data_IF_171724812412
#
_entry.id   IF_171724812412
#
_cell.length_a   1.000
_cell.length_b   1.000
_cell.length_c   1.000
_cell.angle_alpha   90.00
_cell.angle_beta   90.00
_cell.angle_gamma   90.00
#
_symmetry.space_group_name_H-M   'P 1'
#
loop_
_entity.id
_entity.type
_entity.pdbx_description
1 polymer ?
#
# COMPACT_ATOMS: atom_id res chain seq x y z
N UNK A 1 -8.86 52.98 9.58
CA UNK A 1 -8.15 52.35 8.01
C UNK A 1 -8.24 50.95 8.64
N UNK A 2 -8.53 50.05 8.26
CA UNK A 2 -7.82 48.58 9.36
C UNK A 2 -7.65 48.11 7.41
N UNK A 3 -6.23 47.54 7.96
CA UNK A 3 -5.83 46.56 6.90
C UNK A 3 -6.03 45.22 7.35
N UNK A 4 -7.00 45.07 6.47
CA UNK A 4 -7.29 43.39 6.53
C UNK A 4 -6.13 42.31 5.68
N UNK A 5 -5.65 41.95 6.45
CA UNK A 5 -4.34 41.01 5.64
C UNK A 5 -5.25 39.51 5.35
N UNK A 6 -4.99 39.74 3.91
CA UNK A 6 -5.57 38.38 3.19
C UNK A 6 -4.51 37.26 3.05
N UNK A 7 -4.93 36.31 4.01
CA UNK A 7 -3.66 34.93 3.90
C UNK A 7 -4.41 34.62 2.86
N UNK A 8 -3.63 34.53 1.49
CA UNK A 8 -4.31 33.73 0.74
C UNK A 8 -3.53 31.78 1.24
N UNK A 9 -4.32 31.37 1.42
CA UNK A 9 -3.85 29.82 1.29
C UNK A 9 -3.42 29.76 0.31
N UNK A 10 -2.10 29.21 -0.12
CA UNK A 10 -1.71 28.32 -0.95
C UNK A 10 -1.64 26.97 -0.72
N UNK A 11 -2.62 26.10 -1.08
CA UNK A 11 -3.07 25.18 -1.08
C UNK A 11 -1.72 24.06 -1.93
N UNK A 12 -0.63 23.57 -0.93
CA UNK A 12 0.33 22.75 -1.72
C UNK A 12 0.10 21.69 -1.59
N UNK A 13 -1.24 21.09 -2.74
CA UNK A 13 -1.49 19.85 -2.72
C UNK A 13 -0.39 19.00 -3.72
N UNK A 14 0.57 18.57 -2.88
CA UNK A 14 1.65 17.76 -2.92
C UNK A 14 0.84 17.03 -4.69
N UNK A 15 1.77 17.34 -5.73
CA UNK A 15 1.55 16.41 -7.19
C UNK A 15 1.58 15.30 -7.41
N UNK A 16 2.44 14.69 -5.91
CA UNK A 16 2.93 13.41 -5.97
C UNK A 16 2.41 11.92 -6.52
N UNK A 17 0.74 12.47 -6.30
CA UNK A 17 0.49 11.20 -6.31
C UNK A 17 -1.21 10.76 -7.25
N UNK A 18 -0.99 12.36 -8.12
CA UNK A 18 -2.36 12.22 -9.37
C UNK A 18 -1.86 11.55 -10.40
N UNK A 19 -2.67 10.39 -10.42
CA UNK A 19 -2.61 9.29 -11.35
C UNK A 19 -3.50 9.98 -12.87
N UNK A 20 -3.23 8.83 -13.98
CA UNK A 20 -3.55 10.05 -15.12
C UNK A 20 -4.93 10.32 -15.53
N UNK A 21 -5.60 9.26 -15.15
CA UNK A 21 -7.17 9.04 -15.04
C UNK A 21 -7.74 10.55 -14.66
N UNK A 22 -7.20 10.81 -13.98
CA UNK A 22 -7.97 11.72 -13.15
C UNK A 22 -7.35 13.17 -13.30
N UNK A 23 -6.24 13.24 -13.84
CA UNK A 23 -5.21 14.25 -14.16
C UNK A 23 -5.76 15.36 -14.85
N UNK A 24 -5.97 16.79 -14.92
CA UNK A 24 -6.26 17.74 -15.84
C UNK A 24 -5.22 17.58 -16.89
N UNK A 25 -5.68 18.14 -18.16
CA UNK A 25 -5.02 17.98 -19.73
C UNK A 25 -3.85 18.74 -19.55
N UNK A 26 -3.58 19.51 -19.16
CA UNK A 26 -2.71 20.94 -18.57
C UNK A 26 -1.49 20.26 -17.51
N UNK A 27 -2.06 19.74 -17.38
CA UNK A 27 -1.11 18.89 -15.83
C UNK A 27 0.15 17.86 -16.95
N UNK A 28 -0.41 16.64 -17.63
CA UNK A 28 -0.41 15.79 -18.52
C UNK A 28 0.60 16.71 -19.69
N UNK A 29 -0.29 17.58 -20.15
CA UNK A 29 1.05 18.68 -21.06
C UNK A 29 2.53 19.20 -20.63
N UNK A 30 2.93 19.65 -19.34
CA UNK A 30 3.84 20.00 -18.42
C UNK A 30 4.60 19.36 -18.23
N UNK A 31 4.10 17.88 -17.81
CA UNK A 31 5.16 16.78 -17.66
C UNK A 31 5.59 16.01 -19.18
N UNK A 32 4.60 16.21 -20.54
CA UNK A 32 5.02 15.92 -21.54
C UNK A 32 6.24 17.48 -22.28
N UNK A 33 6.33 18.16 -21.77
CA UNK A 33 6.86 19.64 -21.61
C UNK A 33 7.79 18.84 -21.18
N UNK A 34 8.21 18.76 -19.77
CA UNK A 34 9.46 18.47 -19.60
C UNK A 34 9.97 17.16 -19.93
N UNK A 35 9.74 16.06 -20.51
CA UNK A 35 10.09 14.74 -21.11
C UNK A 35 10.45 15.04 -22.24
N UNK A 36 9.78 15.80 -23.33
CA UNK A 36 10.33 16.13 -24.29
C UNK A 36 12.17 17.30 -24.02
N UNK A 37 11.88 18.11 -23.31
CA UNK A 37 13.26 18.58 -22.72
C UNK A 37 14.30 17.67 -22.42
N UNK A 38 13.73 16.40 -21.01
CA UNK A 38 14.93 15.70 -20.95
C UNK A 38 15.81 15.09 -21.79
N UNK A 39 14.45 14.66 -22.65
CA UNK A 39 15.11 13.56 -23.64
C UNK A 39 16.25 14.14 -24.83
N UNK A 40 16.01 15.74 -24.78
CA UNK A 40 17.34 16.20 -26.11
C UNK A 40 16.39 16.37 -27.27
N UNK A 41 14.83 16.58 -27.40
CA UNK A 41 14.09 17.10 -28.80
C UNK A 41 14.16 18.16 -28.84
N UNK A 42 14.83 18.72 -30.24
CA UNK A 42 15.08 19.77 -30.74
C UNK A 42 13.64 20.50 -31.16
N UNK A 43 12.75 19.50 -31.57
CA UNK A 43 11.56 20.08 -32.02
C UNK A 43 10.18 19.54 -31.09
N UNK A 44 9.79 20.57 -30.20
CA UNK A 44 8.55 20.76 -29.66
C UNK A 44 7.66 19.53 -30.67
N UNK A 45 6.75 18.72 -30.41
CA UNK A 45 5.61 18.28 -31.26
C UNK A 45 4.23 19.28 -31.11
N UNK A 46 3.78 19.56 -32.20
CA UNK A 46 2.70 20.26 -32.66
C UNK A 46 1.28 19.88 -31.76
N UNK A 47 0.38 21.08 -31.63
CA UNK A 47 -0.60 20.92 -30.96
C UNK A 47 -1.21 19.21 -30.80
N UNK A 48 -1.52 18.94 -32.46
CA UNK A 48 -2.08 17.89 -32.42
C UNK A 48 -1.79 16.72 -32.41
N UNK A 49 -0.23 16.41 -32.47
CA UNK A 49 0.76 15.42 -32.47
C UNK A 49 0.44 15.58 -30.75
N UNK A 50 0.91 16.35 -29.52
CA UNK A 50 0.93 16.25 -28.24
C UNK A 50 -0.53 15.86 -28.00
N UNK A 51 -1.79 16.58 -28.30
CA UNK A 51 -3.42 15.41 -28.20
C UNK A 51 -3.28 14.19 -28.25
N UNK A 52 -2.77 14.04 -29.63
CA UNK A 52 -2.99 12.45 -29.73
C UNK A 52 -1.95 11.87 -28.77
N UNK A 53 -1.25 12.30 -28.43
CA UNK A 53 -0.11 11.32 -27.91
C UNK A 53 -0.69 11.42 -26.03
N UNK A 54 -1.28 12.91 -25.79
CA UNK A 54 -2.17 12.62 -24.22
C UNK A 54 -3.36 11.70 -24.58
N UNK A 55 -3.69 11.47 -25.77
CA UNK A 55 -5.00 10.85 -25.42
C UNK A 55 -4.40 9.47 -25.79
N UNK A 56 -3.67 8.90 -26.30
CA UNK A 56 -2.65 7.38 -26.30
C UNK A 56 -2.51 7.06 -24.57
N UNK A 57 -1.90 8.31 -24.23
CA UNK A 57 -1.43 7.96 -22.90
C UNK A 57 -2.20 7.39 -21.69
N UNK A 58 -3.20 8.77 -21.96
CA UNK A 58 -4.79 8.39 -21.41
C UNK A 58 -5.51 7.11 -21.55
N UNK A 59 -5.75 6.49 -22.45
CA UNK A 59 -6.72 5.49 -22.85
C UNK A 59 -5.57 4.11 -22.80
N UNK A 60 -4.25 3.54 -22.47
CA UNK A 60 -3.57 2.54 -22.34
C UNK A 60 -2.37 2.38 -20.83
N UNK A 61 -2.59 4.35 -20.46
CA UNK A 61 -1.68 3.92 -19.64
C UNK A 61 -2.69 4.70 -18.21
N UNK A 62 -3.55 4.78 -18.03
CA UNK A 62 -4.34 5.35 -17.22
C UNK A 62 -4.04 5.29 -15.73
N UNK A 63 -3.58 3.91 -15.28
CA UNK A 63 -3.20 3.74 -13.78
C UNK A 63 -1.98 4.53 -13.35
N UNK A 64 -1.53 4.70 -14.36
CA UNK A 64 0.44 5.84 -14.12
C UNK A 64 -0.17 6.55 -13.02
N UNK A 65 0.91 7.00 -12.44
CA UNK A 65 0.80 8.54 -12.08
C UNK A 65 2.08 9.34 -12.63
N UNK A 66 2.06 10.40 -12.31
CA UNK A 66 2.14 11.66 -13.63
C UNK A 66 4.23 11.31 -13.22
N UNK A 67 4.01 11.10 -11.59
CA UNK A 67 5.54 11.08 -10.86
C UNK A 67 6.11 9.78 -11.95
N UNK A 68 5.27 8.83 -11.65
CA UNK A 68 5.67 7.46 -12.85
C UNK A 68 6.47 7.29 -13.70
N UNK A 69 6.02 8.14 -14.56
CA UNK A 69 6.49 8.53 -15.73
C UNK A 69 7.57 9.45 -16.24
N UNK A 70 7.23 10.63 -15.12
CA UNK A 70 9.03 10.91 -14.81
C UNK A 70 9.92 10.21 -14.60
N UNK A 71 9.45 9.38 -13.54
CA UNK A 71 10.54 8.62 -13.26
C UNK A 71 11.37 7.69 -13.92
N UNK A 72 10.20 6.69 -14.94
CA UNK A 72 10.41 6.13 -15.67
C UNK A 72 11.45 6.63 -17.38
N UNK A 73 11.21 8.53 -17.80
CA UNK A 73 12.23 8.52 -18.64
C UNK A 73 13.57 8.79 -17.96
N UNK A 74 13.51 9.52 -16.68
CA UNK A 74 15.52 9.84 -16.00
C UNK A 74 15.32 8.69 -15.49
N UNK A 75 14.76 7.21 -15.30
CA UNK A 75 15.55 6.07 -15.42
C UNK A 75 16.43 5.66 -17.10
N UNK A 76 15.56 5.75 -17.65
CA UNK A 76 16.05 5.53 -19.56
C UNK A 76 17.19 6.92 -19.36
N UNK A 77 17.28 7.67 -19.37
CA UNK A 77 18.28 8.68 -19.67
C UNK A 77 19.24 8.71 -19.07
N UNK A 78 19.24 8.09 -17.55
CA UNK A 78 20.17 7.84 -16.66
C UNK A 78 21.17 6.30 -17.13
N UNK A 79 20.60 5.75 -17.83
CA UNK A 79 21.10 4.22 -18.56
C UNK A 79 21.05 3.01 -17.55
N UNK A 80 19.74 3.29 -16.57
CA UNK A 80 19.86 2.47 -15.78
C UNK A 80 18.65 1.14 -16.02
N UNK A 81 17.59 1.54 -17.13
CA UNK A 81 17.07 0.86 -17.78
C UNK A 81 17.59 0.13 -18.89
N UNK A 82 17.09 -0.73 -19.48
CA UNK A 82 17.73 -1.63 -20.50
C UNK A 82 16.57 -0.77 -21.89
N UNK A 83 17.11 -0.22 -22.19
CA UNK A 83 16.25 0.59 -23.39
C UNK A 83 17.07 1.61 -24.25
N UNK A 84 17.07 2.12 -25.66
CA UNK A 84 17.88 2.75 -26.33
C UNK A 84 17.12 4.09 -26.31
N UNK A 85 17.43 4.86 -25.75
CA UNK A 85 16.83 6.70 -25.25
C UNK A 85 17.03 7.25 -26.90
N UNK A 86 17.76 6.24 -27.88
CA UNK A 86 18.17 7.52 -29.18
C UNK A 86 16.61 7.48 -30.18
N UNK A 87 15.59 8.49 -30.21
CA UNK A 87 14.47 8.68 -30.19
C UNK A 87 14.20 9.62 -31.76
N UNK A 88 15.79 9.51 -32.75
CA UNK A 88 15.67 9.62 -34.45
C UNK A 88 14.57 11.11 -34.68
N UNK A 89 14.46 11.71 -33.34
CA UNK A 89 13.80 13.39 -33.78
C UNK A 89 12.09 13.29 -33.47
N UNK A 90 11.57 12.27 -32.74
CA UNK A 90 9.82 11.83 -33.15
C UNK A 90 9.68 11.55 -31.79
N UNK A 91 9.08 12.03 -30.88
CA UNK A 91 8.52 11.65 -29.47
C UNK A 91 6.81 10.92 -29.62
N UNK A 92 7.24 10.19 -30.09
CA UNK A 92 5.72 9.26 -30.61
C UNK A 92 5.13 8.01 -29.11
N UNK A 93 4.10 7.90 -29.62
CA UNK A 93 3.20 6.80 -28.58
C UNK A 93 4.08 5.47 -28.82
N UNK A 94 5.20 4.98 -29.47
CA UNK A 94 5.97 4.30 -29.74
C UNK A 94 7.12 3.86 -28.52
N UNK A 95 7.39 4.97 -28.70
CA UNK A 95 8.75 5.55 -27.95
C UNK A 95 8.39 5.99 -26.26
N UNK A 96 7.08 6.28 -26.34
CA UNK A 96 6.69 6.49 -24.91
C UNK A 96 6.32 5.05 -24.18
N UNK A 97 5.82 3.86 -25.23
CA UNK A 97 5.27 2.77 -24.98
C UNK A 97 6.72 1.64 -24.14
N UNK A 98 7.74 2.06 -24.92
CA UNK A 98 9.24 1.24 -25.18
C UNK A 98 9.72 1.77 -23.90
N UNK A 99 9.93 3.39 -23.46
CA UNK A 99 10.38 3.80 -22.29
C UNK A 99 10.02 3.13 -21.01
N UNK A 100 8.37 3.17 -20.98
CA UNK A 100 7.50 2.81 -20.09
C UNK A 100 7.40 0.95 -19.69
N UNK A 101 7.44 0.46 -20.49
CA UNK A 101 7.42 -0.89 -20.63
C UNK A 101 9.00 -1.08 -20.49
N UNK A 102 10.60 -0.90 -20.29
CA UNK A 102 11.51 -0.75 -19.89
C UNK A 102 11.73 -0.12 -18.59
N UNK A 103 11.02 0.34 -18.12
CA UNK A 103 11.04 1.21 -16.61
C UNK A 103 9.87 0.08 -15.97
N UNK A 104 9.09 -0.69 -16.45
CA UNK A 104 7.88 -1.33 -15.85
C UNK A 104 8.74 -3.04 -15.45
N UNK A 105 9.76 -3.10 -16.98
CA UNK A 105 10.51 -4.48 -16.57
C UNK A 105 12.14 -3.68 -15.34
N UNK A 106 12.21 -2.90 -15.67
CA UNK A 106 13.06 -2.30 -14.85
C UNK A 106 13.11 -2.31 -13.17
N UNK A 107 11.10 -1.84 -12.44
CA UNK A 107 11.29 -2.35 -11.21
C UNK A 107 10.75 -3.62 -10.70
N UNK A 108 10.75 -4.37 -11.88
CA UNK A 108 9.82 -5.50 -11.81
C UNK A 108 11.57 -6.56 -11.29
N UNK A 109 12.43 -6.11 -12.11
CA UNK A 109 13.69 -6.63 -12.01
C UNK A 109 14.47 -5.84 -10.74
N UNK A 110 14.20 -4.95 -10.25
CA UNK A 110 14.64 -4.30 -9.14
C UNK A 110 13.81 -5.04 -8.05
N UNK A 111 12.68 -5.21 -8.46
CA UNK A 111 11.87 -6.17 -7.05
C UNK A 111 12.42 -7.28 -6.86
N UNK A 112 13.26 -8.11 -8.02
CA UNK A 112 13.61 -9.32 -8.03
C UNK A 112 15.40 -9.56 -7.88
N UNK A 113 15.80 -7.60 -7.62
CA UNK A 113 17.26 -7.61 -7.21
C UNK A 113 17.49 -6.54 -5.81
N UNK A 114 16.52 -6.36 -5.72
CA UNK A 114 15.80 -5.93 -4.00
C UNK A 114 16.31 -8.04 -3.37
N UNK A 115 16.60 -7.86 -2.29
CA UNK A 115 16.78 -8.97 -2.18
C UNK A 115 14.93 -9.28 -1.70
N UNK A 116 14.73 -10.35 -1.80
CA UNK A 116 13.08 -10.92 -1.83
C UNK A 116 13.05 -10.33 0.08
N UNK A 117 12.39 -9.68 -0.20
CA UNK A 117 12.14 -8.90 1.42
C UNK A 117 12.67 -9.37 2.13
N UNK A 118 14.15 -8.67 2.76
CA UNK A 118 15.03 -9.45 3.67
C UNK A 118 14.17 -10.14 4.74
N UNK A 119 13.18 -11.08 4.77
CA UNK A 119 13.03 -11.49 6.19
C UNK A 119 14.05 -11.54 6.95
N UNK A 120 13.87 -10.53 8.58
CA UNK A 120 15.23 -10.22 9.43
C UNK A 120 16.19 -9.41 8.29
N UNK A 121 15.63 -8.02 8.68
CA UNK A 121 16.62 -7.09 9.28
C UNK A 121 16.18 -6.97 10.58
N UNK A 122 17.33 -7.80 11.42
CA UNK A 122 17.38 -8.08 12.71
C UNK A 122 17.26 -6.31 13.38
N UNK A 123 16.38 -5.88 13.67
CA UNK A 123 15.86 -4.79 14.09
C UNK A 123 17.18 -4.95 15.31
N UNK A 124 17.81 -3.52 15.73
CA UNK A 124 18.69 -3.53 16.44
C UNK A 124 17.68 -3.32 18.26
N UNK A 125 18.94 -3.72 19.07
CA UNK A 125 17.94 -4.30 20.68
C UNK A 125 17.33 -2.91 21.05
N UNK A 126 18.20 -1.69 20.37
CA UNK A 126 17.82 -0.65 20.95
C UNK A 126 16.07 -0.46 20.21
N UNK A 127 16.19 -0.42 18.70
CA UNK A 127 15.11 -0.33 18.10
C UNK A 127 13.98 -1.38 18.90
N UNK A 128 14.17 -2.32 19.08
CA UNK A 128 13.52 -3.76 19.47
C UNK A 128 13.12 -2.80 20.97
N UNK A 129 13.25 -2.17 21.92
CA UNK A 129 13.25 -1.73 23.09
C UNK A 129 12.11 -0.39 23.11
N UNK A 130 12.72 0.23 22.06
CA UNK A 130 11.86 1.31 21.56
C UNK A 130 10.26 1.40 21.52
N UNK A 131 10.16 -0.19 19.94
CA UNK A 131 9.24 -0.25 20.03
C UNK A 131 8.32 -1.22 21.09
N UNK A 132 9.04 -1.78 21.94
CA UNK A 132 8.23 -2.65 22.47
C UNK A 132 7.82 -1.38 23.81
N UNK A 133 8.43 -0.49 24.35
CA UNK A 133 8.38 0.10 25.24
C UNK A 133 7.01 1.43 24.29
N UNK A 134 7.06 1.99 23.23
CA UNK A 134 5.64 2.60 22.36
C UNK A 134 4.42 1.93 22.32
N UNK A 135 4.32 0.54 21.92
CA UNK A 135 3.34 -0.35 22.05
C UNK A 135 2.87 -0.21 23.62
N UNK A 136 3.60 -0.52 24.50
CA UNK A 136 3.01 -0.42 26.20
C UNK A 136 2.59 0.75 26.32
N UNK A 137 3.00 1.82 26.22
CA UNK A 137 2.86 3.60 26.55
C UNK A 137 1.25 3.67 25.42
N UNK A 138 1.29 3.58 24.55
CA UNK A 138 0.31 4.40 23.50
C UNK A 138 -0.69 2.89 23.22
N UNK A 139 -0.58 2.04 23.52
CA UNK A 139 -2.16 0.94 23.58
C UNK A 139 -2.67 0.25 24.90
N UNK A 140 -1.32 -0.22 25.78
CA UNK A 140 -2.20 -1.26 26.49
C UNK A 140 -1.77 -0.22 27.76
N UNK A 141 -1.74 0.87 28.50
CA UNK A 141 -1.59 1.55 29.67
C UNK A 141 -2.59 2.16 29.46
N UNK A 142 -3.01 2.92 28.44
CA UNK A 142 -4.47 3.38 28.39
C UNK A 142 -5.73 2.75 28.36
N UNK A 143 -5.48 1.47 28.32
CA UNK A 143 -6.85 0.53 28.16
C UNK A 143 -6.97 -0.02 29.71
N UNK A 144 -5.32 -0.62 30.29
CA UNK A 144 -5.25 -0.52 31.95
C UNK A 144 -5.67 0.36 33.07
N UNK A 145 -5.47 2.08 32.47
CA UNK A 145 -6.36 3.09 33.10
C UNK A 145 -7.62 2.88 32.64
N UNK A 146 -8.41 2.54 31.82
CA UNK A 146 -9.79 2.61 31.38
C UNK A 146 -10.56 1.68 32.24
N UNK A 147 -9.82 0.59 32.56
CA UNK A 147 -10.09 -0.29 33.35
C UNK A 147 -10.65 -0.33 35.01
N UNK A 148 -9.22 0.48 35.34
CA UNK A 148 -9.26 0.86 36.75
C UNK A 148 -9.78 1.51 36.86
N UNK A 149 -10.30 2.60 36.20
CA UNK A 149 -11.68 3.73 36.23
C UNK A 149 -12.87 3.26 36.03
N UNK A 150 -13.17 1.42 35.98
CA UNK A 150 -13.99 1.19 35.55
C UNK A 150 -14.84 1.63 34.39
N UNK A 151 -14.16 2.43 33.27
CA UNK A 151 -14.43 2.81 32.01
C UNK A 151 -14.90 1.43 31.02
N UNK A 152 -14.24 0.65 31.85
CA UNK A 152 -14.12 -0.75 30.74
C UNK A 152 -14.55 -1.89 31.80
N UNK A 153 -14.98 -3.09 31.32
CA UNK A 153 -15.14 -4.11 32.61
C UNK A 153 -14.10 -5.15 32.50
N UNK A 154 -13.86 -5.08 31.33
CA UNK A 154 -12.61 -6.08 30.67
C UNK A 154 -11.75 -5.40 29.63
N UNK A 155 -10.69 -5.80 29.90
CA UNK A 155 -9.77 -5.89 28.84
C UNK A 155 -10.25 -6.05 27.65
N UNK A 156 -10.41 -5.13 26.34
CA UNK A 156 -10.92 -5.95 24.97
C UNK A 156 -9.42 -6.42 24.60
N UNK A 157 -9.77 -7.83 24.29
CA UNK A 157 -9.04 -8.38 23.16
C UNK A 157 -8.95 -8.06 22.17
N UNK A 158 -8.08 -7.76 21.83
CA UNK A 158 -7.63 -6.59 20.67
C UNK A 158 -7.21 -8.09 19.58
N UNK A 159 -7.16 -9.19 20.03
CA UNK A 159 -7.08 -10.24 19.32
C UNK A 159 -5.46 -10.54 18.98
N UNK A 160 -4.88 -11.02 17.90
CA UNK A 160 -3.86 -11.25 17.87
C UNK A 160 -2.95 -9.98 17.78
N UNK A 161 -3.14 -8.92 18.87
CA UNK A 161 -1.86 -7.82 19.12
C UNK A 161 -0.38 -8.44 19.50
N UNK A 162 -0.34 -9.81 20.37
CA UNK A 162 0.30 -10.63 20.90
C UNK A 162 0.77 -11.14 19.99
N UNK A 163 0.25 -11.99 19.01
CA UNK A 163 0.96 -12.59 17.85
C UNK A 163 1.44 -12.19 16.75
N UNK A 164 0.75 -10.72 16.46
CA UNK A 164 1.43 -10.14 15.36
C UNK A 164 2.64 -9.00 15.84
N UNK A 165 2.89 -8.93 17.22
CA UNK A 165 3.81 -8.66 18.16
C UNK A 165 5.07 -9.49 17.91
N UNK A 166 4.69 -10.97 17.95
CA UNK A 166 5.39 -11.87 17.96
C UNK A 166 5.71 -12.56 16.44
N UNK A 167 5.13 -12.15 15.77
CA UNK A 167 5.30 -12.54 14.07
C UNK A 167 5.78 -11.34 13.69
N UNK A 168 6.00 -10.37 14.09
CA UNK A 168 6.79 -9.33 13.57
C UNK A 168 8.47 -9.08 13.95
N UNK A 169 8.09 -10.17 14.99
CA UNK A 169 10.26 -9.91 16.09
C UNK A 169 10.48 -11.31 16.63
N UNK A 170 9.84 -12.39 16.68
CA UNK A 170 10.18 -13.86 17.53
C UNK A 170 9.82 -15.06 16.00
N UNK A 171 8.80 -15.13 16.09
CA UNK A 171 8.48 -15.83 15.12
C UNK A 171 8.17 -15.76 13.57
N UNK A 172 9.17 -16.40 12.50
CA UNK A 172 9.51 -16.14 11.40
C UNK A 172 8.58 -17.03 11.01
N UNK A 173 7.57 -17.38 10.21
CA UNK A 173 7.05 -18.39 10.03
C UNK A 173 6.66 -18.25 8.32
N UNK A 174 6.88 -19.28 7.69
CA UNK A 174 6.74 -19.16 5.96
C UNK A 174 5.44 -18.43 6.12
N UNK A 175 4.47 -18.45 4.80
CA UNK A 175 3.32 -18.23 4.52
C UNK A 175 2.22 -19.47 5.07
N UNK A 176 2.78 -20.14 3.98
CA UNK A 176 2.34 -21.74 3.95
C UNK A 176 2.11 -22.27 5.48
N UNK A 177 2.74 -22.29 6.22
CA UNK A 177 2.79 -22.33 8.13
C UNK A 177 1.70 -21.65 8.20
N UNK A 178 2.18 -20.00 8.23
CA UNK A 178 0.60 -18.81 8.69
C UNK A 178 -0.74 -19.62 8.55
N UNK A 179 -0.68 -20.01 6.99
CA UNK A 179 -2.28 -20.77 6.43
C UNK A 179 -2.35 -22.07 7.38
N UNK A 180 -1.89 -23.09 7.60
CA UNK A 180 -1.38 -24.11 8.82
C UNK A 180 -2.13 -23.84 9.54
N UNK A 181 -1.48 -22.86 9.89
CA UNK A 181 -1.69 -22.69 11.84
C UNK A 181 -3.40 -21.75 12.48
N UNK A 182 -3.51 -21.19 10.91
CA UNK A 182 -4.89 -20.54 10.93
C UNK A 182 -5.78 -21.25 10.16
N UNK A 183 -5.59 -22.25 9.66
CA UNK A 183 -6.65 -23.69 9.55
C UNK A 183 -7.01 -24.38 10.94
N UNK A 184 -5.51 -24.92 11.34
CA UNK A 184 -5.64 -25.48 12.92
C UNK A 184 -6.62 -24.93 13.96
N UNK A 185 -5.84 -23.67 14.30
CA UNK A 185 -6.75 -22.65 15.36
C UNK A 185 -8.28 -22.73 15.05
N UNK A 186 -8.65 -22.16 13.35
CA UNK A 186 -10.12 -22.36 13.08
C UNK A 186 -10.67 -23.93 13.25
N UNK A 187 -10.04 -24.85 12.73
CA UNK A 187 -10.78 -25.99 13.43
C UNK A 187 -10.61 -26.32 14.91
N UNK A 188 -10.09 -25.91 15.79
CA UNK A 188 -9.90 -26.17 17.07
C UNK A 188 -11.36 -25.31 17.69
N UNK A 189 -11.46 -23.68 17.49
CA UNK A 189 -13.04 -22.73 17.93
C UNK A 189 -13.67 -23.49 17.30
N UNK A 190 -13.64 -24.43 16.31
CA UNK A 190 -15.13 -24.73 15.79
C UNK A 190 -15.41 -25.93 16.48
N UNK A 191 -14.32 -27.04 17.19
CA UNK A 191 -14.54 -28.13 17.78
C UNK A 191 -14.97 -27.35 19.27
N UNK A 192 -14.63 -26.31 19.87
CA UNK A 192 -15.47 -26.05 21.24
C UNK A 192 -16.70 -25.74 20.75
N UNK A 193 -17.20 -24.89 19.48
CA UNK A 193 -18.24 -24.18 19.42
C UNK A 193 -19.26 -25.31 19.30
N UNK A 194 -18.63 -26.69 18.73
CA UNK A 194 -19.50 -27.44 18.15
C UNK A 194 -19.85 -28.59 19.93
N UNK A 195 -19.44 -28.71 20.57
CA UNK A 195 -19.23 -29.24 22.18
C UNK A 195 -20.22 -28.09 23.17
N UNK A 196 -19.77 -26.89 22.68
CA UNK A 196 -20.54 -25.79 23.86
C UNK A 196 -22.32 -25.85 23.16
N UNK A 197 -22.42 -26.16 21.73
CA UNK A 197 -24.05 -25.96 20.91
C UNK A 197 -24.25 -27.61 21.26
N UNK A 198 -23.63 -28.45 21.96
CA UNK A 198 -23.95 -30.18 22.60
C UNK A 198 -24.68 -29.43 23.93
N UNK A 199 -23.74 -28.57 24.65
CA UNK A 199 -23.27 -28.91 25.93
C UNK A 199 -24.79 -27.36 26.62
N UNK A 200 -24.77 -26.71 25.90
CA UNK A 200 -26.08 -25.67 25.93
C UNK A 200 -27.31 -26.05 25.07
N UNK A 201 -28.20 -26.78 25.25
CA UNK A 201 -29.52 -26.77 23.99
C UNK A 201 -30.23 -25.32 24.21
N UNK A 202 -30.17 -24.47 24.87
CA UNK A 202 -31.21 -23.43 24.57
C UNK A 202 -30.41 -22.13 23.94
N UNK A 203 -29.14 -22.31 23.36
CA UNK A 203 -28.60 -21.22 22.72
C UNK A 203 -27.73 -21.93 21.15
N UNK A 204 -28.89 -23.20 21.13
CA UNK A 204 -28.40 -23.73 19.76
C UNK A 204 -27.76 -22.95 18.62
N UNK A 205 -29.24 -22.35 18.77
CA UNK A 205 -29.64 -21.55 17.24
C UNK A 205 -28.16 -20.23 17.01
N UNK A 206 -27.93 -19.36 18.15
CA UNK A 206 -27.30 -18.80 18.66
C UNK A 206 -25.29 -18.88 18.27
N UNK A 207 -25.23 -20.04 18.56
CA UNK A 207 -23.92 -20.78 18.51
C UNK A 207 -23.87 -21.03 17.67
N UNK A 208 -25.02 -21.71 16.69
CA UNK A 208 -25.23 -22.24 15.25
C UNK A 208 -24.66 -21.24 14.23
N UNK A 209 -25.07 -19.66 14.73
CA UNK A 209 -24.51 -18.37 13.30
C UNK A 209 -23.43 -18.68 13.46
N UNK A 210 -23.00 -18.09 15.11
CA UNK A 210 -21.58 -18.42 15.23
C UNK A 210 -20.89 -19.47 14.06
N UNK A 211 -20.98 -20.50 14.70
CA UNK A 211 -20.07 -21.34 13.94
C UNK A 211 -20.11 -21.23 12.03
N UNK A 212 -21.62 -20.36 11.68
CA UNK A 212 -21.73 -20.25 10.34
C UNK A 212 -20.99 -19.05 9.82
N UNK A 213 -20.89 -18.46 10.57
CA UNK A 213 -19.74 -16.62 10.52
C UNK A 213 -18.84 -17.42 10.53
N UNK A 214 -17.84 -18.48 11.39
CA UNK A 214 -16.66 -18.94 11.14
C UNK A 214 -16.40 -19.66 9.88
N UNK A 215 -17.09 -19.86 9.57
CA UNK A 215 -17.02 -20.83 8.31
C UNK A 215 -17.41 -19.82 6.56
N UNK A 216 -18.37 -18.77 6.70
CA UNK A 216 -18.59 -18.21 5.94
C UNK A 216 -17.69 -17.03 5.96
N UNK A 217 -16.92 -16.55 6.68
CA UNK A 217 -16.33 -15.39 6.41
C UNK A 217 -14.66 -15.61 5.97
N UNK A 218 -14.11 -16.42 6.40
CA UNK A 218 -12.61 -16.91 6.38
C UNK A 218 -11.89 -15.33 6.94
N UNK A 219 -12.79 -14.10 7.10
CA UNK A 219 -12.57 -13.05 7.42
C UNK A 219 -12.79 -12.46 8.79
N UNK A 220 -13.22 -13.28 9.89
CA UNK A 220 -13.85 -12.61 10.89
C UNK A 220 -12.70 -12.97 11.89
N UNK A 221 -11.36 -13.20 11.55
CA UNK A 221 -10.78 -12.15 12.46
C UNK A 221 -10.25 -11.00 12.22
N UNK A 222 -10.65 -10.56 11.13
CA UNK A 222 -11.08 -9.22 10.86
C UNK A 222 -11.79 -7.84 11.74
N UNK A 223 -12.66 -8.58 12.91
CA UNK A 223 -13.26 -8.02 13.71
C UNK A 223 -12.39 -7.53 14.82
N UNK A 224 -11.15 -8.09 14.88
CA UNK A 224 -10.18 -7.46 15.53
C UNK A 224 -8.53 -6.35 14.95
N UNK A 225 -8.82 -6.06 13.52
CA UNK A 225 -8.53 -5.32 13.02
C UNK A 225 -9.33 -4.51 11.81
N UNK A 226 -9.55 -3.76 12.75
CA UNK A 226 -9.70 -2.23 11.64
C UNK A 226 -8.65 -1.08 11.51
N UNK A 227 -8.54 -0.62 10.88
CA UNK A 227 -7.76 0.88 10.77
C UNK A 227 -8.71 1.92 11.29
#
# INVERSE_FOLDING_TARGET
>A
MENKVMTTKSGNTSIESVIIKDCPTSDLSTVLTYLYTLCGFEKMPDEKQDMVLIGFIREYFSDLSLNGIKEAFEKGVSGETDINMKHYHNFNSIYFSDVINAWKRYKINQKSLTPKLIENSEMTDQDKKYTHSKWLYDLIFPQIEKLNNGKIEELPDHGNTLYNYLDKKFINYSKKRKEQIKEMATEELLSEKRKERISKPGERNEIGKVITDILMSGKDTDGLVRT
#
